data_IF_461951399498
#
_entry.id   IF_461951399498
#
_cell.length_a   1.000
_cell.length_b   1.000
_cell.length_c   1.000
_cell.angle_alpha   90.00
_cell.angle_beta   90.00
_cell.angle_gamma   90.00
#
_symmetry.space_group_name_H-M   'P 1'
#
loop_
_entity.id
_entity.type
_entity.pdbx_description
1 polymer ?
#
# COMPACT_ATOMS: atom_id res chain seq x y z
N UNK A 1 -2.87 -1.84 31.77
CA UNK A 1 -2.23 -2.34 31.90
C UNK A 1 -2.52 -2.41 31.42
N UNK A 2 -3.14 -2.40 30.92
CA UNK A 2 -2.64 -2.37 30.98
C UNK A 2 -3.00 -3.00 30.23
N UNK A 3 -3.28 -2.59 29.29
CA UNK A 3 -2.89 -2.93 29.30
C UNK A 3 -3.92 -3.53 28.85
N UNK A 4 -3.75 -3.33 28.93
CA UNK A 4 -4.08 -3.85 28.64
C UNK A 4 -4.17 -4.10 28.39
N UNK A 5 -4.16 -3.99 28.53
CA UNK A 5 -4.07 -5.00 28.79
C UNK A 5 -3.93 -5.20 28.99
N UNK A 6 -3.32 -5.28 28.83
CA UNK A 6 -2.51 -5.32 29.25
C UNK A 6 -2.60 -6.45 28.91
N UNK A 7 -2.05 -6.42 29.51
CA UNK A 7 -1.24 -7.09 29.25
C UNK A 7 -1.23 -7.47 28.91
N UNK A 8 -0.88 -7.57 28.78
CA UNK A 8 0.31 -8.48 28.28
C UNK A 8 0.71 -8.72 27.86
N UNK A 9 1.49 -8.22 27.56
CA UNK A 9 2.75 -8.26 27.38
C UNK A 9 3.37 -9.69 26.92
N UNK A 10 4.33 -9.31 26.49
CA UNK A 10 4.85 -10.53 25.65
C UNK A 10 4.88 -10.29 23.95
N UNK A 11 5.01 -11.32 23.21
CA UNK A 11 4.90 -11.77 21.87
C UNK A 11 3.89 -11.39 21.34
N UNK A 12 2.56 -11.69 22.32
CA UNK A 12 1.25 -11.43 21.76
C UNK A 12 1.31 -9.30 21.21
N UNK A 13 2.28 -8.63 22.12
CA UNK A 13 1.89 -7.34 21.59
C UNK A 13 2.61 -7.28 20.91
N UNK A 14 3.54 -7.89 20.02
CA UNK A 14 3.55 -7.40 18.27
C UNK A 14 3.01 -7.58 17.54
N UNK A 15 2.01 -8.39 17.96
CA UNK A 15 1.07 -9.01 16.82
C UNK A 15 -0.10 -8.14 17.05
N UNK A 16 -0.35 -7.41 18.41
CA UNK A 16 -1.54 -6.30 18.21
C UNK A 16 -1.02 -5.03 17.94
N UNK A 17 0.57 -4.74 18.04
CA UNK A 17 0.68 -3.93 16.97
C UNK A 17 0.85 -3.59 15.60
N UNK A 18 0.86 -4.57 14.82
CA UNK A 18 0.85 -5.23 13.35
C UNK A 18 -0.69 -5.01 13.07
N UNK A 19 -1.37 -5.32 13.99
CA UNK A 19 -2.56 -5.49 13.38
C UNK A 19 -3.22 -4.47 13.75
N UNK A 20 -3.01 -2.90 14.81
CA UNK A 20 -3.32 -1.75 14.76
C UNK A 20 -2.71 -1.05 13.44
N UNK A 21 -1.66 -1.39 12.68
CA UNK A 21 -0.89 -0.91 11.54
C UNK A 21 -1.52 -0.80 10.48
N UNK A 22 -1.99 -2.11 10.13
CA UNK A 22 -2.95 -2.80 9.06
C UNK A 22 -4.15 -1.73 9.44
N UNK A 23 -5.37 -1.88 10.67
CA UNK A 23 -6.21 -1.13 10.86
C UNK A 23 -6.49 0.13 10.43
N UNK A 24 -4.89 0.79 10.46
CA UNK A 24 -4.84 2.16 10.30
C UNK A 24 -4.97 2.50 8.83
N UNK A 25 -4.64 1.48 8.05
CA UNK A 25 -4.39 1.96 6.36
C UNK A 25 -5.68 1.45 5.94
N UNK A 26 -5.93 0.09 6.24
CA UNK A 26 -6.82 -0.34 5.58
C UNK A 26 -8.00 -0.54 6.34
N UNK A 27 -8.96 0.51 5.98
CA UNK A 27 -10.03 0.66 6.96
C UNK A 27 -11.36 -0.22 6.98
N UNK A 28 -12.22 -0.30 5.77
CA UNK A 28 -13.21 -0.73 5.87
C UNK A 28 -13.44 -1.68 4.41
N UNK A 29 -14.00 -2.69 4.24
CA UNK A 29 -14.43 -2.86 3.16
C UNK A 29 -13.09 -3.24 2.04
N UNK A 30 -12.00 -3.53 2.26
CA UNK A 30 -11.66 -3.77 1.46
C UNK A 30 -11.23 -5.25 0.45
N UNK A 31 -10.82 -4.91 -1.01
CA UNK A 31 -10.92 -6.39 -1.94
C UNK A 31 -10.02 -6.38 -2.27
N UNK A 32 -9.46 -7.97 -2.56
CA UNK A 32 -7.72 -7.91 -3.07
C UNK A 32 -8.03 -8.08 -4.42
N UNK A 33 -6.88 -7.86 -5.32
CA UNK A 33 -6.51 -8.70 -6.75
C UNK A 33 -5.15 -9.46 -6.68
N UNK A 34 -5.38 -10.24 -7.17
CA UNK A 34 -4.57 -11.20 -7.13
C UNK A 34 -3.36 -11.31 -8.00
N UNK A 35 -2.41 -11.32 -7.87
CA UNK A 35 -1.04 -11.20 -8.90
C UNK A 35 0.44 -11.39 -8.50
N UNK A 36 1.49 -11.23 -9.29
CA UNK A 36 3.24 -11.45 -9.38
C UNK A 36 3.38 -10.45 -9.11
N UNK A 37 4.34 -9.65 -8.43
CA UNK A 37 5.35 -8.77 -7.96
C UNK A 37 6.34 -8.96 -8.30
N UNK A 38 7.35 -8.55 -9.06
CA UNK A 38 8.43 -8.48 -9.63
C UNK A 38 8.87 -7.26 -9.41
N UNK A 39 10.64 -7.57 -8.93
CA UNK A 39 11.53 -6.64 -8.39
C UNK A 39 12.22 -6.17 -10.25
N UNK A 40 11.94 -5.42 -10.82
CA UNK A 40 12.40 -4.89 -12.30
C UNK A 40 13.75 -3.86 -12.01
N UNK A 41 14.38 -3.79 -10.65
CA UNK A 41 14.83 -2.75 -10.53
C UNK A 41 16.43 -3.23 -10.72
N UNK A 42 17.72 -2.97 -11.03
CA UNK A 42 19.23 -3.72 -10.95
C UNK A 42 19.32 -4.23 -9.63
N UNK A 43 18.71 -3.85 -8.33
CA UNK A 43 19.35 -3.72 -6.58
C UNK A 43 18.18 -4.89 -6.28
N UNK A 44 18.33 -4.62 -4.61
CA UNK A 44 17.26 -4.77 -3.59
C UNK A 44 16.15 -4.14 -3.38
N UNK A 45 15.10 -4.47 -3.43
CA UNK A 45 13.99 -3.44 -3.32
C UNK A 45 13.02 -4.35 -2.19
N UNK A 46 12.17 -3.14 -1.28
CA UNK A 46 11.35 -3.40 -0.68
C UNK A 46 9.93 -2.67 -0.79
N UNK A 47 9.11 -3.41 -0.81
CA UNK A 47 7.90 -3.09 -1.21
C UNK A 47 7.08 -2.57 0.31
N UNK A 48 7.06 -2.21 1.17
CA UNK A 48 6.11 -1.64 2.25
C UNK A 48 4.80 -1.60 2.45
N UNK A 49 4.34 -1.99 3.75
CA UNK A 49 2.63 -1.94 3.79
C UNK A 49 2.16 -0.61 3.59
N UNK A 50 1.61 -0.90 2.84
CA UNK A 50 0.42 0.42 1.91
C UNK A 50 1.47 1.09 0.96
N UNK A 51 2.03 0.35 0.31
CA UNK A 51 3.38 1.40 -1.16
C UNK A 51 1.98 1.01 -1.92
N UNK A 52 2.11 2.36 -2.77
CA UNK A 52 1.24 2.17 -4.28
C UNK A 52 1.35 1.44 -5.09
N UNK A 53 1.11 0.39 -6.01
CA UNK A 53 1.80 -0.18 -6.91
C UNK A 53 1.23 0.14 -8.06
N UNK A 54 1.60 -0.07 -9.27
CA UNK A 54 1.18 0.03 -10.71
C UNK A 54 1.64 -1.64 -11.01
N UNK A 55 1.53 -1.39 -12.55
CA UNK A 55 1.34 -2.98 -13.61
C UNK A 55 2.24 -2.54 -14.92
N UNK A 56 3.23 -3.41 -14.79
CA UNK A 56 3.87 -3.39 -15.97
C UNK A 56 2.62 -3.95 -17.50
N UNK A 57 2.82 -3.19 -18.11
CA UNK A 57 1.43 -3.22 -19.15
C UNK A 57 1.92 -4.16 -20.59
N UNK A 58 3.58 -4.90 -20.19
CA UNK A 58 3.94 -5.84 -21.56
C UNK A 58 3.61 -7.06 -20.45
N UNK A 59 3.86 -7.20 -19.44
CA UNK A 59 4.33 -8.58 -18.52
C UNK A 59 3.08 -8.81 -17.60
N UNK A 60 2.22 -7.67 -17.46
CA UNK A 60 1.03 -7.75 -16.32
C UNK A 60 1.67 -8.04 -14.58
N UNK A 61 2.64 -7.79 -14.34
CA UNK A 61 3.23 -8.13 -13.44
C UNK A 61 3.05 -6.67 -12.54
N UNK A 62 3.38 -6.91 -11.09
CA UNK A 62 3.08 -5.60 -10.28
C UNK A 62 4.67 -5.61 -9.48
N UNK A 63 4.83 -3.75 -9.92
CA UNK A 63 5.63 -2.91 -9.43
C UNK A 63 5.42 -2.27 -8.33
N UNK A 64 6.42 -1.61 -7.91
CA UNK A 64 5.98 0.23 -7.34
C UNK A 64 6.06 0.64 -8.11
N UNK A 65 4.65 1.68 -8.01
CA UNK A 65 4.37 2.54 -9.15
C UNK A 65 5.12 3.96 -8.81
N UNK A 66 6.08 4.14 -10.48
CA UNK A 66 7.15 5.10 -10.01
C UNK A 66 6.25 6.42 -11.27
N UNK A 67 5.95 7.38 -11.16
CA UNK A 67 5.43 8.75 -12.10
C UNK A 67 6.50 8.58 -13.20
N UNK A 68 8.16 8.79 -12.93
CA UNK A 68 8.60 8.75 -14.14
C UNK A 68 8.57 7.76 -14.99
N UNK A 69 8.23 6.24 -14.58
CA UNK A 69 7.73 4.87 -15.71
C UNK A 69 7.20 5.15 -16.90
N UNK A 70 7.55 4.31 -17.74
CA UNK A 70 7.16 4.77 -18.99
C UNK A 70 6.68 3.03 -19.56
N UNK A 71 6.78 2.37 -18.88
CA UNK A 71 6.29 1.15 -18.68
C UNK A 71 4.56 0.61 -18.83
N UNK A 72 4.26 1.39 -18.32
CA UNK A 72 1.79 1.21 -17.51
C UNK A 72 2.36 1.32 -16.39
N UNK A 73 3.44 1.63 -15.76
CA UNK A 73 3.35 1.16 -13.81
C UNK A 73 3.86 2.48 -13.22
N UNK A 74 3.57 4.15 -14.20
CA UNK A 74 3.36 4.74 -13.48
C UNK A 74 1.62 5.43 -13.01
N UNK A 75 0.85 4.21 -13.64
CA UNK A 75 -0.62 4.47 -13.50
C UNK A 75 -1.20 3.70 -11.99
N UNK A 76 -0.89 4.15 -11.04
CA UNK A 76 -1.56 3.24 -9.63
C UNK A 76 -2.81 3.12 -10.27
N UNK A 77 -2.95 1.80 -9.09
CA UNK A 77 -3.95 0.42 -9.59
C UNK A 77 -3.97 -0.12 -8.51
N UNK A 78 -3.22 -0.18 -7.58
CA UNK A 78 -3.31 -1.27 -6.18
C UNK A 78 -2.76 -0.68 -5.12
N UNK A 79 -2.91 -1.06 -3.78
CA UNK A 79 -1.94 -0.73 -2.56
C UNK A 79 -1.77 -2.03 -1.69
N UNK A 80 -0.43 -2.55 -1.09
CA UNK A 80 0.54 -3.50 -1.06
C UNK A 80 -0.13 -3.42 0.65
N UNK A 81 -0.78 -4.56 0.89
CA UNK A 81 -1.01 -4.73 2.32
C UNK A 81 -0.41 -5.82 3.19
N UNK A 82 1.26 -6.11 2.43
CA UNK A 82 1.99 -6.50 3.18
C UNK A 82 3.49 -5.78 2.65
N UNK A 83 4.35 -6.62 3.78
CA UNK A 83 6.03 -6.23 3.04
C UNK A 83 6.56 -7.19 2.59
N UNK A 84 7.24 -6.77 1.23
CA UNK A 84 8.32 -7.88 0.98
C UNK A 84 9.63 -6.87 1.17
N UNK A 85 10.57 -7.66 1.91
CA UNK A 85 11.74 -6.90 2.24
C UNK A 85 12.58 -7.72 1.60
N UNK A 86 13.53 -6.85 0.85
CA UNK A 86 14.81 -7.48 0.12
C UNK A 86 14.82 -7.70 -0.90
N UNK A 87 13.02 -7.54 -1.61
CA UNK A 87 13.10 -8.66 -2.98
C UNK A 87 14.72 -8.65 -3.78
N UNK A 88 15.28 -9.53 -4.06
CA UNK A 88 16.86 -9.51 -5.33
C UNK A 88 16.23 -9.27 -6.66
N UNK A 89 16.75 -8.89 -7.77
CA UNK A 89 16.73 -8.07 -8.75
C UNK A 89 15.82 -9.24 -9.77
N UNK A 90 14.81 -9.18 -10.34
CA UNK A 90 14.17 -9.91 -10.77
C UNK A 90 13.57 -11.37 -10.16
N UNK A 91 13.60 -10.93 -8.58
CA UNK A 91 12.46 -12.47 -8.17
C UNK A 91 11.06 -11.47 -8.32
N UNK A 92 10.48 -13.05 -7.96
CA UNK A 92 8.87 -12.64 -8.41
C UNK A 92 8.54 -13.58 -6.93
N UNK A 93 7.35 -12.67 -6.60
CA UNK A 93 6.46 -13.15 -5.26
C UNK A 93 5.16 -12.79 -5.59
N UNK A 94 4.20 -13.85 -5.27
CA UNK A 94 2.85 -13.93 -5.52
C UNK A 94 2.51 -13.10 -4.37
N UNK A 95 1.55 -12.12 -4.62
CA UNK A 95 1.02 -11.28 -4.02
C UNK A 95 -0.62 -10.61 -4.30
N UNK A 96 -1.04 -10.51 -3.33
CA UNK A 96 -3.16 -10.34 -3.00
C UNK A 96 -2.83 -8.33 -2.25
N UNK A 97 -2.85 -7.73 -3.77
CA UNK A 97 -3.12 -6.25 -3.39
C UNK A 97 -4.15 -6.01 -3.17
N UNK A 98 -4.36 -4.78 -2.39
CA UNK A 98 -5.68 -3.97 -1.96
C UNK A 98 -6.13 -3.48 -3.36
N UNK A 99 -7.16 -3.45 -3.67
CA UNK A 99 -7.99 -3.03 -5.05
C UNK A 99 -9.46 -2.42 -4.68
N UNK A 100 -9.91 -2.40 -3.54
CA UNK A 100 -11.21 -1.92 -3.23
C UNK A 100 -11.07 -1.45 -1.70
N UNK A 101 -12.07 -1.02 -1.20
CA UNK A 101 -12.37 -0.56 -0.37
C UNK A 101 -12.14 0.81 0.67
N UNK A 102 -12.38 1.26 1.93
CA UNK A 102 -11.54 2.80 2.37
C UNK A 102 -10.04 1.99 2.84
N UNK A 103 -9.05 3.41 2.59
CA UNK A 103 -7.72 3.33 3.43
C UNK A 103 -7.78 4.46 3.01
N UNK A 104 -6.98 4.78 4.34
CA UNK A 104 -6.34 6.14 4.81
C UNK A 104 -4.90 6.59 4.01
N UNK A 105 -5.34 7.42 4.17
CA UNK A 105 -4.59 8.23 2.95
C UNK A 105 -3.06 8.55 3.67
N UNK A 106 -3.06 8.61 4.58
CA UNK A 106 -2.07 8.73 5.46
C UNK A 106 -0.79 7.64 5.77
N UNK A 107 -1.15 6.34 5.95
CA UNK A 107 -1.03 4.96 5.66
C UNK A 107 -0.34 5.17 3.93
N UNK A 108 -0.51 5.92 2.65
CA UNK A 108 0.19 5.25 1.42
C UNK A 108 1.25 5.81 1.52
N UNK A 109 2.50 4.53 0.88
CA UNK A 109 3.49 4.90 0.83
C UNK A 109 4.30 5.02 -0.80
N UNK A 110 5.25 5.45 -1.08
CA UNK A 110 5.42 6.15 -1.97
C UNK A 110 6.81 6.09 -2.51
N UNK A 111 6.92 6.41 -3.89
CA UNK A 111 8.55 5.61 -4.55
C UNK A 111 9.45 7.55 -4.46
N UNK A 112 9.81 7.57 -3.73
CA UNK A 112 11.17 8.52 -3.90
C UNK A 112 10.59 9.66 -3.16
N UNK A 113 10.50 10.76 -4.19
CA UNK A 113 9.53 11.98 -3.93
C UNK A 113 8.15 12.47 -4.30
N UNK A 114 7.43 11.06 -4.65
CA UNK A 114 5.80 11.02 -5.15
C UNK A 114 5.39 10.93 -4.10
N UNK A 115 4.15 11.89 -4.41
CA UNK A 115 2.97 11.99 -3.17
C UNK A 115 1.65 11.74 -3.89
N UNK A 116 0.47 11.41 -3.53
CA UNK A 116 -1.33 11.98 -4.28
C UNK A 116 -0.96 12.95 -4.74
N UNK A 117 -0.31 14.11 -5.37
CA UNK A 117 -0.46 15.56 -5.43
C UNK A 117 0.14 15.17 -6.71
N UNK A 118 1.51 14.11 -6.84
CA UNK A 118 2.35 13.93 -8.13
C UNK A 118 1.40 13.83 -9.23
N UNK A 119 1.88 14.61 -10.78
CA UNK A 119 1.27 14.26 -12.10
C UNK A 119 1.29 13.27 -12.86
N UNK A 120 0.79 12.70 -13.44
CA UNK A 120 1.32 11.72 -14.36
C UNK A 120 0.70 12.02 -15.11
N UNK A 121 1.21 12.24 -16.49
CA UNK A 121 0.37 12.71 -17.69
C UNK A 121 -0.84 13.88 -17.12
N UNK A 122 -0.20 14.80 -16.32
CA UNK A 122 -1.03 15.80 -16.12
C UNK A 122 -2.34 15.64 -15.10
N UNK A 123 -2.13 14.32 -14.79
CA UNK A 123 -3.47 13.76 -13.95
C UNK A 123 -3.00 13.24 -12.58
N UNK A 124 -3.01 13.88 -11.14
CA UNK A 124 -2.45 13.04 -9.98
C UNK A 124 -2.67 12.11 -9.66
N UNK A 125 -1.81 11.78 -9.30
CA UNK A 125 -2.30 10.01 -8.80
C UNK A 125 -2.72 9.71 -8.03
N UNK A 126 -3.59 10.87 -6.67
CA UNK A 126 -4.91 10.47 -6.38
C UNK A 126 -5.96 9.55 -7.11
N UNK A 127 -5.96 10.73 -8.08
CA UNK A 127 -7.22 10.51 -8.93
C UNK A 127 -7.10 9.42 -9.85
N UNK A 128 -4.93 9.11 -10.23
CA UNK A 128 -5.28 8.03 -11.24
C UNK A 128 -5.58 6.49 -10.23
N UNK A 129 -5.46 6.91 -8.99
CA UNK A 129 -5.59 5.38 -8.25
C UNK A 129 -6.96 4.48 -7.97
N UNK A 130 -8.00 6.28 -7.79
CA UNK A 130 -9.42 6.12 -7.43
C UNK A 130 -9.67 5.93 -9.05
N UNK A 131 -9.45 5.87 -10.32
CA UNK A 131 -9.74 5.41 -11.43
C UNK A 131 -9.50 4.25 -11.80
N UNK A 132 -8.35 3.95 -11.57
CA UNK A 132 -7.65 2.67 -12.24
C UNK A 132 -7.95 1.77 -11.06
N UNK A 133 -7.97 1.93 -9.62
CA UNK A 133 -8.06 0.49 -8.53
C UNK A 133 -9.96 -0.04 -9.24
N UNK A 134 -10.09 -0.83 -8.50
CA UNK A 134 -11.60 -1.35 -8.92
C UNK A 134 -12.39 -0.66 -8.03
N UNK A 135 -12.39 -0.12 -6.76
CA UNK A 135 -13.14 0.85 -6.07
C UNK A 135 -12.49 1.48 -4.40
N UNK A 136 -11.47 1.67 -5.05
CA UNK A 136 -10.49 2.31 -4.00
C UNK A 136 -10.96 4.18 -3.25
N UNK A 137 -11.52 4.21 -2.27
CA UNK A 137 -12.14 5.20 -1.48
C UNK A 137 -10.76 5.75 -0.80
N UNK A 138 -10.03 7.14 -0.67
CA UNK A 138 -9.71 7.11 0.13
C UNK A 138 -10.10 8.19 1.04
N UNK A 139 -9.75 8.11 2.21
CA UNK A 139 -9.84 8.73 3.29
C UNK A 139 -9.13 9.74 4.31
N UNK A 140 -9.30 10.48 4.81
CA UNK A 140 -8.25 11.20 6.01
C UNK A 140 -8.87 11.48 7.38
N UNK A 141 -8.15 10.46 7.83
CA UNK A 141 -7.73 10.73 9.39
C UNK A 141 -7.83 11.53 10.30
N UNK A 142 -7.93 12.23 10.63
CA UNK A 142 -7.00 13.73 11.12
C UNK A 142 -7.10 13.69 12.76
N UNK A 143 -7.71 12.58 13.43
CA UNK A 143 -7.98 12.79 14.80
C UNK A 143 -7.71 11.36 15.42
N UNK A 144 -6.43 10.68 15.93
CA UNK A 144 -6.89 9.31 16.01
C UNK A 144 -7.11 9.36 17.85
N UNK A 145 -6.89 10.67 18.35
CA UNK A 145 -7.71 10.57 19.64
C UNK A 145 -8.89 10.40 19.48
N UNK A 146 -9.42 10.87 18.80
CA UNK A 146 -11.11 10.45 18.86
C UNK A 146 -11.28 9.04 19.44
N UNK A 147 -10.51 8.60 18.18
CA UNK A 147 -11.11 6.68 18.18
C UNK A 147 -10.29 5.72 19.78
N UNK A 148 -9.62 6.70 20.53
CA UNK A 148 -9.17 6.31 21.44
C UNK A 148 -10.20 6.32 22.60
N UNK A 149 -10.79 6.94 22.94
CA UNK A 149 -11.99 7.17 23.73
C UNK A 149 -13.19 6.27 23.09
N UNK A 150 -13.31 5.81 22.23
CA UNK A 150 -14.61 4.42 21.96
C UNK A 150 -14.17 3.14 23.04
#
# INVERSE_FOLDING_TARGET
MSEITQTVRFASDRQLIVTEQVKRIFLFGNTTVDGTYKNITAGLETVKMGQVMGKVAATGKWVICKSAAVDGSAIPRAVSPEEITDATAAQEVLVSLIDGGEINKAGLVFNGTDTLDTLVGGVRMEDLLIANSRSLSLKTITDTAGFGNY
#
